data_IF_619431269246
#
_entry.id   IF_619431269246
#
_cell.length_a   1.000
_cell.length_b   1.000
_cell.length_c   1.000
_cell.angle_alpha   90.00
_cell.angle_beta   90.00
_cell.angle_gamma   90.00
#
_symmetry.space_group_name_H-M   'P 1'
#
loop_
_entity.id
_entity.type
_entity.pdbx_description
1 polymer ?
#
# COMPACT_ATOMS: atom_id res chain seq x y z
N UNK A 1 7.37 -49.01 20.00
CA UNK A 1 5.70 -48.89 19.45
C UNK A 1 5.41 -47.58 19.35
N UNK A 2 6.21 -46.43 18.40
CA UNK A 2 5.34 -45.37 18.44
C UNK A 2 4.42 -45.09 18.06
N UNK A 3 3.35 -44.86 18.65
CA UNK A 3 2.05 -44.44 18.31
C UNK A 3 1.80 -42.85 17.87
N UNK A 4 2.04 -42.75 16.19
CA UNK A 4 1.97 -41.94 15.37
C UNK A 4 0.25 -41.28 16.28
N UNK A 5 -0.02 -39.75 16.38
CA UNK A 5 -0.57 -38.96 16.63
C UNK A 5 -1.60 -38.24 15.59
N UNK A 6 -2.26 -38.55 14.73
CA UNK A 6 -2.55 -37.97 13.65
C UNK A 6 -3.89 -36.91 14.30
N UNK A 7 -4.10 -36.87 15.12
CA UNK A 7 -4.71 -35.63 15.84
C UNK A 7 -3.83 -33.99 15.88
N UNK A 8 -2.61 -34.36 16.15
CA UNK A 8 -1.74 -33.29 16.29
C UNK A 8 -1.51 -32.95 14.45
N UNK A 9 -0.99 -33.92 13.65
CA UNK A 9 -0.95 -33.90 12.18
C UNK A 9 -2.27 -32.77 11.84
N UNK A 10 -3.47 -33.39 11.86
CA UNK A 10 -4.69 -32.59 11.41
C UNK A 10 -4.69 -31.38 11.75
N UNK A 11 -4.48 -31.27 12.99
CA UNK A 11 -4.79 -29.84 13.76
C UNK A 11 -3.56 -28.70 13.27
N UNK A 12 -2.22 -29.23 12.58
CA UNK A 12 -1.53 -28.35 12.22
C UNK A 12 -1.54 -28.44 10.88
N UNK A 13 -2.95 -29.01 9.81
CA UNK A 13 -2.51 -28.72 8.60
C UNK A 13 -4.19 -27.94 8.25
N UNK A 14 -5.15 -27.97 9.06
CA UNK A 14 -5.84 -26.75 9.39
C UNK A 14 -5.63 -25.61 9.94
N UNK A 15 -4.55 -25.65 10.89
CA UNK A 15 -3.94 -23.90 10.90
C UNK A 15 -3.02 -23.48 10.01
N UNK A 16 -2.38 -24.22 9.29
CA UNK A 16 -1.70 -23.89 7.85
C UNK A 16 -2.74 -23.66 6.56
N UNK A 17 -3.86 -24.24 7.17
CA UNK A 17 -5.18 -23.89 5.89
C UNK A 17 -5.02 -22.85 6.33
N UNK A 18 -6.03 -22.21 7.26
CA UNK A 18 -6.30 -21.25 7.81
C UNK A 18 -5.62 -20.25 7.55
N UNK A 19 -4.04 -20.20 7.63
CA UNK A 19 -2.95 -19.10 7.52
C UNK A 19 -2.92 -18.69 6.20
N UNK A 20 -2.77 -19.52 5.40
CA UNK A 20 -3.02 -19.66 4.05
C UNK A 20 -4.30 -19.10 3.14
N UNK A 21 -5.19 -19.23 3.76
CA UNK A 21 -6.79 -18.56 3.24
C UNK A 21 -6.33 -17.10 3.77
N UNK A 22 -6.16 -16.75 5.15
CA UNK A 22 -6.46 -15.41 5.38
C UNK A 22 -4.78 -14.71 5.01
N UNK A 23 -4.02 -15.13 4.62
CA UNK A 23 -2.89 -14.92 3.68
C UNK A 23 -3.40 -14.44 2.22
N UNK A 24 -3.82 -15.28 1.30
CA UNK A 24 -4.40 -14.70 0.43
C UNK A 24 -5.55 -13.67 0.28
N UNK A 25 -6.60 -13.94 0.96
CA UNK A 25 -7.66 -12.91 1.35
C UNK A 25 -6.90 -11.68 1.56
N UNK A 26 -5.95 -11.34 2.91
CA UNK A 26 -5.08 -10.41 2.80
C UNK A 26 -4.71 -9.66 1.78
N UNK A 27 -4.34 -10.28 0.84
CA UNK A 27 -3.35 -10.10 -0.73
C UNK A 27 -4.29 -9.44 -1.46
N UNK A 28 -5.29 -10.22 -2.08
CA UNK A 28 -6.45 -9.81 -2.39
C UNK A 28 -7.45 -8.18 -2.04
N UNK A 29 -7.72 -8.73 -0.71
CA UNK A 29 -7.95 -7.30 -0.22
C UNK A 29 -7.03 -6.09 -0.24
N UNK A 30 -5.51 -6.03 -0.46
CA UNK A 30 -4.41 -5.30 -0.57
C UNK A 30 -5.01 -5.17 -2.10
N UNK A 31 -4.95 -6.00 -2.75
CA UNK A 31 -5.50 -5.37 -4.69
C UNK A 31 -6.84 -4.79 -5.01
N UNK A 32 -7.61 -4.62 -4.08
CA UNK A 32 -8.97 -4.38 -4.30
C UNK A 32 -9.18 -2.85 -3.55
N UNK A 33 -8.57 -2.68 -2.57
CA UNK A 33 -8.83 -1.25 -1.73
C UNK A 33 -7.72 -0.32 -2.36
N UNK A 34 -8.04 0.47 -2.71
CA UNK A 34 -7.53 1.78 -3.07
C UNK A 34 -7.82 3.13 -2.12
N UNK A 35 -7.08 3.01 -1.06
CA UNK A 35 -7.04 4.04 -0.05
C UNK A 35 -6.43 5.44 -0.52
N UNK A 36 -7.48 6.79 -0.36
CA UNK A 36 -6.79 7.62 -0.66
C UNK A 36 -5.50 8.12 -0.04
N UNK A 37 -4.34 8.53 0.07
CA UNK A 37 -3.21 8.36 0.66
C UNK A 37 -3.52 9.71 1.41
N UNK A 38 -3.21 9.70 2.94
CA UNK A 38 -3.36 11.21 3.66
C UNK A 38 -2.20 12.11 4.07
N UNK A 39 -0.59 11.58 3.75
CA UNK A 39 0.36 11.67 3.54
C UNK A 39 1.86 10.86 2.37
N UNK A 40 2.60 12.19 1.69
CA UNK A 40 3.11 12.24 0.74
C UNK A 40 4.31 12.67 1.18
N UNK A 41 5.55 11.57 0.91
CA UNK A 41 6.90 12.45 0.98
C UNK A 41 7.22 12.94 -0.06
N UNK A 42 7.96 14.58 0.01
CA UNK A 42 8.26 14.99 -0.71
C UNK A 42 10.33 14.71 -1.09
N UNK A 43 10.58 13.88 -1.90
CA UNK A 43 12.34 13.56 -1.89
C UNK A 43 12.59 15.03 -2.77
N UNK A 44 11.97 15.51 -3.41
CA UNK A 44 12.79 16.94 -4.36
C UNK A 44 12.93 17.73 -3.77
N UNK A 45 14.16 18.53 -4.11
CA UNK A 45 14.48 19.92 -3.39
C UNK A 45 13.76 20.97 -3.82
N UNK A 46 12.67 20.98 -4.74
CA UNK A 46 11.83 22.10 -5.25
C UNK A 46 11.17 22.12 -4.36
N UNK A 47 10.51 22.30 -3.01
CA UNK A 47 10.19 22.70 -2.07
C UNK A 47 11.01 21.69 -0.68
N UNK A 48 10.45 22.06 0.68
CA UNK A 48 11.01 21.41 1.74
C UNK A 48 10.74 20.30 1.83
N UNK A 49 12.37 19.37 1.89
CA UNK A 49 11.86 18.22 1.78
C UNK A 49 11.12 17.60 3.60
N UNK A 50 10.64 16.56 2.76
CA UNK A 50 9.82 15.85 4.14
C UNK A 50 8.29 15.28 3.84
N UNK A 51 7.28 15.22 5.26
CA UNK A 51 6.09 14.33 4.72
C UNK A 51 5.04 15.52 5.01
N UNK A 52 4.27 15.27 3.98
CA UNK A 52 3.11 16.41 3.80
C UNK A 52 1.62 15.48 3.67
N UNK A 53 0.47 16.62 4.32
CA UNK A 53 -0.61 15.90 5.08
C UNK A 53 -1.44 16.23 3.53
N UNK A 54 -2.39 15.42 2.70
CA UNK A 54 -3.13 15.44 1.87
C UNK A 54 -4.75 15.71 2.41
N UNK A 55 -4.89 17.43 2.20
CA UNK A 55 -6.32 17.44 2.64
C UNK A 55 -7.12 18.20 1.47
N UNK A 56 -8.60 17.89 2.00
CA UNK A 56 -9.58 18.70 0.73
C UNK A 56 -9.35 20.11 0.74
N UNK A 57 -9.30 20.68 -0.74
CA UNK A 57 -9.13 22.41 -0.48
C UNK A 57 -10.25 23.10 -0.12
N UNK A 58 -10.60 23.97 1.00
CA UNK A 58 -11.46 24.95 0.91
C UNK A 58 -11.69 26.29 0.23
N UNK A 59 -10.24 26.48 -0.16
CA UNK A 59 -9.99 27.66 -0.69
C UNK A 59 -8.42 27.71 -1.29
N UNK A 60 -8.06 27.59 -2.73
CA UNK A 60 -6.42 27.66 -3.12
C UNK A 60 -6.45 29.12 -3.02
N UNK A 61 -5.22 29.37 -2.72
CA UNK A 61 -4.30 30.69 -2.35
C UNK A 61 -3.05 30.63 -3.26
N UNK A 62 -2.40 31.74 -3.76
CA UNK A 62 -0.93 31.64 -4.63
C UNK A 62 -0.13 31.08 -3.04
N UNK A 63 0.76 30.30 -3.58
CA UNK A 63 1.55 29.95 -2.26
C UNK A 63 1.14 28.44 -2.19
N UNK A 64 0.47 27.83 -2.20
CA UNK A 64 -0.34 26.47 -1.66
C UNK A 64 -0.13 25.13 -2.27
N UNK A 65 1.37 24.36 -2.23
CA UNK A 65 1.72 23.32 -2.26
C UNK A 65 -0.21 22.71 -3.09
N UNK A 66 0.01 21.66 -3.90
CA UNK A 66 -0.91 20.81 -4.26
C UNK A 66 -0.50 19.50 -4.97
N UNK A 67 -0.82 18.74 -4.69
CA UNK A 67 -0.90 17.28 -4.76
C UNK A 67 -1.66 16.90 -6.53
N UNK A 68 -0.95 17.32 -7.39
CA UNK A 68 -1.34 16.88 -9.08
C UNK A 68 -1.43 15.40 -9.27
N UNK A 69 -2.00 14.99 -10.40
CA UNK A 69 -1.93 13.83 -11.04
C UNK A 69 -1.54 14.11 -12.38
N UNK A 70 -0.22 13.59 -12.59
CA UNK A 70 0.23 13.73 -14.43
C UNK A 70 -0.51 12.70 -15.04
N UNK A 71 -0.46 13.08 -16.28
CA UNK A 71 -0.91 12.58 -17.59
C UNK A 71 -0.31 11.13 -17.43
N UNK A 72 -0.74 10.22 -18.40
CA UNK A 72 -0.14 8.68 -18.26
C UNK A 72 1.46 8.89 -18.94
N UNK A 73 1.41 9.66 -20.33
CA UNK A 73 2.69 10.03 -20.69
C UNK A 73 3.80 10.49 -20.35
N UNK A 74 3.49 11.49 -19.15
CA UNK A 74 4.64 11.93 -18.29
C UNK A 74 5.04 11.20 -17.04
N UNK A 75 3.91 10.43 -16.89
CA UNK A 75 4.57 9.49 -15.52
C UNK A 75 5.27 8.51 -16.10
N UNK A 76 5.09 8.00 -17.75
CA UNK A 76 6.04 6.47 -18.56
C UNK A 76 7.33 7.62 -18.49
N UNK A 77 7.47 8.97 -18.98
CA UNK A 77 8.84 9.98 -19.33
C UNK A 77 9.35 10.08 -17.62
N UNK A 78 8.81 10.43 -16.21
CA UNK A 78 9.14 10.20 -15.13
C UNK A 78 9.69 8.83 -14.39
N UNK A 79 9.61 7.93 -15.35
CA UNK A 79 10.29 6.54 -14.64
C UNK A 79 11.47 6.07 -15.20
N UNK A 80 11.47 6.52 -16.90
CA UNK A 80 12.28 6.36 -17.15
C UNK A 80 13.69 6.80 -17.12
N UNK A 81 13.55 8.15 -16.38
CA UNK A 81 14.62 9.23 -15.40
C UNK A 81 15.37 8.72 -14.32
N UNK A 82 14.84 8.00 -13.84
CA UNK A 82 15.21 7.62 -12.61
C UNK A 82 16.72 6.37 -12.49
#
# INVERSE_FOLDING_TARGET
>A
MILWQPKMLRRRRLILGLAMTASLATLGLSACLHPRPWLVYNASPSVAVGFYRIAAPTRLQRGDLVLARLPLEMRKLANDRR
#
